data_IF_352435185573
#
_entry.id   IF_352435185573
#
_cell.length_a   1.000
_cell.length_b   1.000
_cell.length_c   1.000
_cell.angle_alpha   90.00
_cell.angle_beta   90.00
_cell.angle_gamma   90.00
#
_symmetry.space_group_name_H-M   'P 1'
#
loop_
_entity.id
_entity.type
_entity.pdbx_description
1 polymer ?
#
# COMPACT_ATOMS: atom_id res chain seq x y z
N UNK A 1 27.81 -11.79 22.29
CA UNK A 1 26.64 -11.12 21.80
C UNK A 1 27.84 -10.44 21.10
N UNK A 2 27.73 -10.34 19.54
CA UNK A 2 28.69 -10.23 18.59
C UNK A 2 29.36 -8.68 17.86
N UNK A 3 27.56 -8.12 17.95
CA UNK A 3 27.59 -6.54 17.24
C UNK A 3 27.70 -5.12 18.58
N UNK A 4 27.22 -5.85 19.58
CA UNK A 4 26.55 -4.71 20.74
C UNK A 4 26.18 -3.67 20.36
N UNK A 5 25.06 -3.50 19.61
CA UNK A 5 24.86 -2.01 19.01
C UNK A 5 24.79 -1.11 20.65
N UNK A 6 24.42 0.20 20.42
CA UNK A 6 24.38 1.73 21.08
C UNK A 6 23.19 1.73 20.76
N UNK A 7 22.59 1.27 19.87
CA UNK A 7 20.54 1.59 19.53
C UNK A 7 20.39 0.63 18.74
N UNK A 8 19.00 0.32 19.06
CA UNK A 8 18.24 -0.82 18.07
C UNK A 8 17.09 0.39 17.45
N UNK A 9 16.72 0.32 16.63
CA UNK A 9 15.78 1.06 16.16
C UNK A 9 14.75 -0.27 15.89
N UNK A 10 13.12 0.10 16.08
CA UNK A 10 12.13 -0.79 15.90
C UNK A 10 11.27 0.25 14.96
N UNK A 11 10.52 -0.98 14.12
CA UNK A 11 9.71 -0.83 13.00
C UNK A 11 10.19 -1.00 11.67
N UNK A 12 9.24 -0.89 10.85
CA UNK A 12 10.01 -0.55 9.24
C UNK A 12 8.30 0.03 8.56
N UNK A 13 9.14 0.04 7.37
CA UNK A 13 7.89 0.98 5.99
C UNK A 13 7.01 -0.13 5.47
N UNK A 14 7.56 -1.55 5.33
CA UNK A 14 6.62 -1.76 4.65
C UNK A 14 6.50 -3.43 5.47
N UNK A 15 6.41 -3.93 6.87
CA UNK A 15 6.41 -4.72 7.97
C UNK A 15 4.96 -4.62 7.88
N UNK A 16 4.51 -5.22 7.86
CA UNK A 16 2.77 -6.10 7.55
C UNK A 16 2.14 -6.27 9.03
N UNK A 17 3.01 -6.89 9.85
CA UNK A 17 2.55 -7.46 11.33
C UNK A 17 2.46 -5.87 12.34
N UNK A 18 1.90 -6.41 13.51
CA UNK A 18 2.59 -5.41 15.14
C UNK A 18 3.82 -5.97 14.92
N UNK A 19 4.48 -5.16 16.30
CA UNK A 19 6.00 -5.38 16.83
C UNK A 19 5.25 -6.02 18.42
N UNK A 20 6.55 -6.65 18.87
CA UNK A 20 6.49 -7.05 19.83
C UNK A 20 7.59 -6.07 20.87
N UNK A 21 7.27 -4.92 21.32
CA UNK A 21 7.77 -3.85 21.88
C UNK A 21 8.50 -4.33 23.09
N UNK A 22 7.34 -5.34 23.40
CA UNK A 22 8.47 -6.17 24.99
C UNK A 22 9.63 -6.87 24.60
N UNK A 23 9.80 -7.64 23.70
CA UNK A 23 10.94 -8.23 23.27
C UNK A 23 11.81 -7.22 22.84
N UNK A 24 11.23 -6.47 22.03
CA UNK A 24 13.02 -5.59 21.75
C UNK A 24 13.10 -4.81 22.90
N UNK A 25 12.11 -4.46 23.72
CA UNK A 25 13.02 -3.65 25.09
C UNK A 25 13.52 -4.86 25.84
N UNK A 26 13.16 -5.93 26.41
CA UNK A 26 14.22 -7.11 26.72
C UNK A 26 15.40 -7.36 25.83
N UNK A 27 15.69 -6.96 24.88
CA UNK A 27 16.87 -7.40 24.23
C UNK A 27 17.78 -5.95 24.45
N UNK A 28 16.95 -4.90 23.87
CA UNK A 28 17.79 -3.79 24.46
C UNK A 28 18.48 -3.67 25.69
N UNK A 29 17.99 -3.79 26.71
CA UNK A 29 18.61 -4.13 28.28
C UNK A 29 19.30 -4.81 28.41
N UNK A 30 19.32 -5.98 27.58
CA UNK A 30 20.32 -7.23 27.44
C UNK A 30 21.55 -6.51 26.68
N UNK A 31 21.66 -6.09 26.12
CA UNK A 31 22.89 -5.40 25.24
C UNK A 31 23.24 -3.99 26.03
N UNK A 32 22.86 -3.75 26.55
CA UNK A 32 22.70 -1.88 26.97
C UNK A 32 22.26 -0.76 26.05
N UNK A 33 21.56 -0.75 24.91
CA UNK A 33 21.31 -0.30 23.81
C UNK A 33 19.90 0.24 24.18
N UNK A 34 20.13 1.47 23.33
CA UNK A 34 18.36 2.43 23.56
C UNK A 34 17.80 1.80 22.57
N UNK A 35 16.64 1.80 22.81
CA UNK A 35 15.19 2.04 21.70
C UNK A 35 14.67 2.99 21.50
N UNK A 36 15.16 2.91 19.94
CA UNK A 36 14.17 3.73 19.08
C UNK A 36 12.76 3.22 18.24
N UNK A 37 11.75 3.84 18.80
CA UNK A 37 10.05 3.90 17.62
C UNK A 37 10.06 4.23 17.02
N UNK A 38 10.57 4.04 15.57
CA UNK A 38 9.89 4.78 14.45
C UNK A 38 8.72 4.95 14.20
N UNK A 39 7.92 5.47 14.05
CA UNK A 39 6.15 5.34 14.04
C UNK A 39 5.40 5.72 12.79
N UNK A 40 6.26 6.47 11.74
CA UNK A 40 5.60 7.21 10.90
C UNK A 40 4.64 6.67 10.03
N UNK A 41 4.33 5.58 10.12
CA UNK A 41 3.40 4.88 9.32
C UNK A 41 2.13 4.64 10.24
N UNK A 42 2.54 4.60 11.54
CA UNK A 42 1.25 4.60 11.98
C UNK A 42 1.01 5.59 12.76
N UNK A 43 1.62 6.83 12.89
CA UNK A 43 1.80 8.13 13.61
C UNK A 43 0.30 8.84 13.92
N UNK A 44 -0.29 8.49 13.01
CA UNK A 44 -2.08 8.73 13.19
C UNK A 44 -2.47 7.51 13.84
N UNK A 45 -2.21 6.89 14.22
CA UNK A 45 -2.91 5.63 14.87
C UNK A 45 -3.05 5.96 16.57
N UNK A 46 -1.27 6.70 16.58
CA UNK A 46 -0.98 6.77 17.88
C UNK A 46 -0.86 8.07 17.99
N UNK A 47 -0.93 9.30 17.50
CA UNK A 47 -0.74 10.43 17.63
C UNK A 47 -1.73 11.42 18.54
N UNK A 48 -2.45 10.89 19.16
CA UNK A 48 -3.40 11.35 20.44
C UNK A 48 -2.31 11.96 21.75
N UNK A 49 -1.46 12.69 21.72
CA UNK A 49 -0.62 13.27 22.89
C UNK A 49 0.20 14.31 22.46
N UNK A 50 -0.06 15.54 22.31
CA UNK A 50 0.71 16.98 22.75
C UNK A 50 1.93 17.23 22.42
N UNK A 51 2.35 18.60 21.85
CA UNK A 51 3.43 19.35 21.94
C UNK A 51 3.73 19.61 20.14
N UNK A 52 4.02 21.04 20.23
CA UNK A 52 3.84 22.06 19.28
C UNK A 52 4.56 22.15 17.97
N UNK A 53 4.14 22.61 16.95
CA UNK A 53 5.08 23.65 16.18
C UNK A 53 3.68 24.35 15.53
N UNK A 54 3.12 25.64 15.43
CA UNK A 54 2.52 26.24 14.57
C UNK A 54 2.38 25.65 13.13
N UNK A 55 1.18 26.80 12.26
CA UNK A 55 -0.03 26.54 11.81
C UNK A 55 -0.37 24.83 11.73
N UNK A 56 0.70 24.22 11.83
CA UNK A 56 0.26 22.33 11.57
C UNK A 56 -0.72 22.28 13.09
N UNK A 57 -1.02 22.56 13.99
CA UNK A 57 -1.09 22.21 15.26
C UNK A 57 -2.81 22.08 15.05
N UNK A 58 -3.43 23.37 14.50
CA UNK A 58 -4.90 23.53 13.93
C UNK A 58 -5.82 22.77 13.98
N UNK A 59 -4.98 22.07 13.05
CA UNK A 59 -5.40 20.82 12.21
C UNK A 59 -5.59 19.47 12.83
N UNK A 60 -4.98 19.41 14.27
CA UNK A 60 -4.60 18.42 14.82
C UNK A 60 -5.75 17.62 16.07
N UNK A 61 -6.97 17.57 15.74
CA UNK A 61 -8.13 16.92 16.22
C UNK A 61 -8.12 15.90 16.05
N UNK A 62 -7.17 14.98 16.39
CA UNK A 62 -6.50 13.24 16.30
C UNK A 62 -7.24 12.45 17.06
N UNK A 63 -7.37 12.94 18.20
CA UNK A 63 -8.50 12.51 19.01
C UNK A 63 -9.83 12.35 18.91
N UNK A 64 -10.04 12.56 17.96
CA UNK A 64 -11.85 12.78 17.88
C UNK A 64 -12.50 11.42 17.73
N UNK A 65 -13.48 11.47 18.04
CA UNK A 65 -14.62 10.00 17.85
C UNK A 65 -14.14 10.01 16.42
N UNK A 66 -14.26 10.60 15.40
CA UNK A 66 -14.47 10.32 13.93
C UNK A 66 -13.12 9.65 13.58
N UNK A 67 -12.11 10.29 14.41
CA UNK A 67 -10.37 9.79 14.16
C UNK A 67 -10.51 8.19 13.85
N UNK A 68 -11.27 7.47 15.51
CA UNK A 68 -11.15 6.51 16.23
C UNK A 68 -12.02 5.75 15.01
N UNK A 69 -13.07 5.89 14.64
CA UNK A 69 -13.93 5.43 13.78
C UNK A 69 -13.14 5.21 12.10
N UNK A 70 -12.38 6.10 11.78
CA UNK A 70 -11.29 5.83 10.56
C UNK A 70 -10.11 5.05 10.90
N UNK A 71 -9.96 4.84 11.86
CA UNK A 71 -8.69 4.33 11.97
C UNK A 71 -9.18 2.76 11.99
N UNK A 72 -10.28 2.46 12.93
CA UNK A 72 -10.94 0.90 12.73
C UNK A 72 -11.44 0.33 11.46
N UNK A 73 -11.87 1.27 10.53
CA UNK A 73 -12.27 0.99 9.21
C UNK A 73 -11.13 0.90 8.50
N UNK A 74 -9.83 1.59 8.18
CA UNK A 74 -8.76 1.57 7.57
C UNK A 74 -8.26 0.13 7.75
N UNK A 75 -7.92 -0.41 9.00
CA UNK A 75 -7.43 -1.71 9.65
C UNK A 75 -8.99 -2.61 8.49
N UNK A 76 -9.87 -2.60 8.60
CA UNK A 76 -10.98 -3.39 8.37
C UNK A 76 -10.80 -3.66 6.53
N UNK A 77 -11.29 -2.59 5.90
CA UNK A 77 -10.23 -2.30 4.98
C UNK A 77 -8.93 -3.16 4.28
N UNK A 78 -8.47 -3.13 4.89
CA UNK A 78 -7.21 -2.87 4.72
C UNK A 78 -6.86 -4.98 4.36
N UNK A 79 -7.81 -5.63 5.88
CA UNK A 79 -7.89 -7.02 5.99
C UNK A 79 -8.88 -7.50 5.12
N UNK A 80 -10.08 -6.93 4.52
CA UNK A 80 -10.92 -7.68 3.45
C UNK A 80 -10.04 -7.18 2.02
N UNK A 81 -9.43 -6.45 1.13
CA UNK A 81 -8.60 -6.72 0.08
C UNK A 81 -7.75 -7.54 0.40
N UNK A 82 -7.08 -7.71 1.84
CA UNK A 82 -5.94 -9.28 1.72
C UNK A 82 -6.61 -10.27 1.37
N UNK A 83 -7.63 -10.50 2.27
CA UNK A 83 -8.68 -12.02 2.09
C UNK A 83 -9.45 -11.76 0.48
N UNK A 84 -9.81 -11.16 0.31
CA UNK A 84 -10.21 -10.92 -1.17
C UNK A 84 -8.70 -11.17 -2.11
N UNK A 85 -7.59 -11.07 -1.96
CA UNK A 85 -6.57 -10.69 -3.06
C UNK A 85 -6.27 -12.80 -2.60
N UNK A 86 -6.45 -13.01 -1.26
CA UNK A 86 -5.61 -14.34 -0.89
C UNK A 86 -7.08 -15.30 -1.77
N UNK A 87 -7.89 -14.99 -1.65
CA UNK A 87 -8.68 -16.23 -1.98
C UNK A 87 -8.77 -16.42 -3.80
N UNK A 88 -7.71 -15.35 -4.55
CA UNK A 88 -7.69 -15.22 -6.40
C UNK A 88 -6.50 -16.65 -5.87
N UNK A 89 -5.73 -16.86 -5.10
CA UNK A 89 -4.64 -17.83 -5.20
C UNK A 89 -3.10 -17.71 -5.47
N UNK A 90 -3.22 -16.51 -6.34
CA UNK A 90 -1.99 -16.20 -6.65
C UNK A 90 -0.94 -15.31 -6.11
N UNK A 91 -2.06 -14.83 -4.51
CA UNK A 91 -0.82 -14.19 -3.90
C UNK A 91 -0.63 -14.50 -2.60
N UNK A 92 0.84 -14.16 -2.41
CA UNK A 92 1.42 -14.81 -0.86
C UNK A 92 1.24 -13.40 -0.24
N UNK A 93 -0.05 -12.87 0.82
CA UNK A 93 0.16 -11.84 1.94
C UNK A 93 0.59 -12.34 3.10
N UNK A 94 1.78 -11.44 3.54
CA UNK A 94 1.97 -11.26 4.89
C UNK A 94 1.37 -11.08 5.93
N UNK A 95 0.63 -10.48 5.90
CA UNK A 95 -0.61 -9.58 6.23
C UNK A 95 -0.76 -8.38 6.06
N UNK A 96 -1.88 -7.45 7.40
CA UNK A 96 -3.29 -6.86 7.25
C UNK A 96 -3.56 -5.62 6.29
N UNK A 97 -2.11 -4.95 6.78
CA UNK A 97 -1.86 -3.23 6.41
C UNK A 97 -0.81 -3.14 5.33
N UNK A 98 -0.55 -4.51 4.68
CA UNK A 98 0.44 -4.30 3.48
C UNK A 98 0.19 -5.10 2.44
N UNK A 99 -0.53 -4.86 1.40
CA UNK A 99 -0.31 -6.50 0.68
C UNK A 99 0.79 -6.57 -0.07
N UNK A 100 1.28 -7.92 -0.58
CA UNK A 100 2.78 -8.13 -0.67
C UNK A 100 2.46 -9.21 -1.69
N UNK A 101 2.54 -8.75 -3.25
CA UNK A 101 2.23 -9.64 -4.14
C UNK A 101 3.99 -10.50 -4.37
N UNK A 102 3.83 -11.68 -3.91
CA UNK A 102 5.14 -12.61 -4.76
C UNK A 102 4.32 -13.66 -5.58
N UNK A 103 4.07 -13.14 -6.46
CA UNK A 103 3.59 -14.04 -7.94
C UNK A 103 4.84 -15.09 -8.38
N UNK A 104 4.75 -16.74 -8.04
CA UNK A 104 5.92 -17.22 -8.42
C UNK A 104 6.47 -17.09 -9.89
N UNK A 105 5.90 -16.44 -11.03
CA UNK A 105 5.61 -16.16 -12.48
C UNK A 105 5.80 -14.34 -12.78
N UNK A 106 5.16 -14.10 -11.82
CA UNK A 106 5.71 -11.98 -12.25
C UNK A 106 6.94 -12.04 -11.22
N UNK A 107 7.92 -12.32 -11.83
CA UNK A 107 9.49 -11.71 -11.65
C UNK A 107 9.26 -9.96 -12.38
N UNK A 108 8.04 -8.86 -11.28
CA UNK A 108 9.10 -7.92 -11.19
C UNK A 108 8.01 -7.26 -10.54
N UNK A 109 7.75 -6.78 -9.60
CA UNK A 109 6.74 -5.68 -9.06
C UNK A 109 6.78 -3.93 -9.62
N UNK A 110 8.03 -4.00 -10.51
CA UNK A 110 8.15 -2.87 -11.17
C UNK A 110 7.28 -2.82 -12.58
N UNK A 111 6.47 -4.05 -13.07
CA UNK A 111 6.06 -4.06 -14.41
C UNK A 111 4.58 -3.98 -14.21
N UNK A 112 3.92 -4.36 -12.66
CA UNK A 112 2.61 -4.55 -12.03
C UNK A 112 2.66 -2.40 -12.01
N UNK A 113 3.32 -2.61 -11.10
CA UNK A 113 3.19 -0.68 -10.85
C UNK A 113 3.29 -0.11 -12.18
N UNK A 114 4.29 -0.56 -13.11
CA UNK A 114 4.23 0.86 -14.75
C UNK A 114 2.49 0.54 -14.96
N UNK A 115 2.10 -0.76 -15.35
CA UNK A 115 0.84 -1.02 -15.77
C UNK A 115 -0.30 -0.53 -15.12
N UNK A 116 -0.77 -0.43 -13.49
CA UNK A 116 -1.80 -0.15 -12.72
C UNK A 116 -1.08 1.51 -13.10
N UNK A 117 0.03 2.57 -13.34
CA UNK A 117 0.14 3.61 -13.23
C UNK A 117 -0.91 4.08 -14.77
N UNK A 118 -0.96 3.16 -15.82
CA UNK A 118 -1.74 3.31 -16.90
C UNK A 118 -2.72 3.54 -16.86
N UNK A 119 -3.44 2.46 -15.60
CA UNK A 119 -4.42 2.41 -15.34
C UNK A 119 -5.45 3.20 -14.42
N UNK A 120 -4.57 4.13 -13.87
CA UNK A 120 -4.72 5.49 -12.96
C UNK A 120 -4.99 4.47 -11.68
N UNK A 121 -4.10 3.51 -11.81
CA UNK A 121 -4.67 2.64 -10.43
C UNK A 121 -2.50 2.61 -9.47
N UNK A 122 -2.75 4.01 -8.27
CA UNK A 122 -1.37 4.16 -7.90
C UNK A 122 -0.47 3.48 -6.69
N UNK A 123 0.29 2.70 -7.29
CA UNK A 123 0.70 1.70 -6.56
C UNK A 123 2.42 2.05 -6.13
N UNK A 124 3.03 1.14 -5.11
CA UNK A 124 4.60 1.24 -4.92
C UNK A 124 5.32 -0.67 -5.47
N UNK A 125 6.32 -0.43 -6.35
CA UNK A 125 7.25 -1.58 -5.91
C UNK A 125 7.79 -1.03 -5.09
N UNK A 126 7.61 -2.91 -4.35
CA UNK A 126 8.81 -3.19 -3.09
C UNK A 126 9.40 -3.99 -3.00
N UNK A 127 10.74 -3.89 -2.22
CA UNK A 127 11.20 -5.08 -2.14
C UNK A 127 10.46 -6.28 -1.29
N UNK A 128 11.34 -7.40 -1.70
CA UNK A 128 10.72 -8.57 -0.79
C UNK A 128 11.58 -9.97 -0.56
N UNK A 129 11.41 -10.35 0.74
CA UNK A 129 12.79 -11.12 1.47
C UNK A 129 13.49 -11.85 -0.08
N UNK A 130 14.63 -11.95 0.16
CA UNK A 130 15.75 -12.54 -0.84
C UNK A 130 15.37 -11.70 -2.36
N UNK A 131 14.96 -10.49 -2.39
CA UNK A 131 15.29 -9.64 -3.27
C UNK A 131 16.79 -9.16 -3.28
N UNK A 132 16.95 -8.98 -4.39
CA UNK A 132 18.64 -8.53 -4.54
C UNK A 132 18.25 -6.98 -5.64
N UNK A 133 17.49 -6.58 -6.38
CA UNK A 133 17.34 -5.45 -6.92
C UNK A 133 16.39 -4.22 -6.18
N UNK A 134 16.76 -3.48 -5.95
CA UNK A 134 16.03 -2.01 -6.01
C UNK A 134 14.61 -1.11 -7.23
N UNK A 135 15.52 -1.95 -8.11
CA UNK A 135 14.84 -1.58 -9.66
C UNK A 135 13.83 -2.24 -10.31
N UNK A 136 13.86 -3.38 -9.82
CA UNK A 136 13.24 -4.59 -10.58
C UNK A 136 12.71 -5.35 -9.04
N UNK A 137 11.98 -4.91 -7.84
CA UNK A 137 12.18 -5.69 -6.26
C UNK A 137 10.57 -7.02 -6.96
N UNK A 138 10.33 -7.79 -6.25
CA UNK A 138 9.40 -8.84 -6.77
C UNK A 138 8.40 -8.75 -6.22
N UNK A 139 7.87 -7.39 -5.12
CA UNK A 139 6.81 -7.39 -5.19
C UNK A 139 6.36 -5.69 -5.27
N UNK A 140 5.02 -5.51 -4.25
CA UNK A 140 4.09 -4.40 -4.57
C UNK A 140 3.66 -4.15 -3.49
N UNK A 141 3.54 -2.47 -2.74
CA UNK A 141 3.08 -2.26 -1.35
C UNK A 141 1.44 -1.33 -1.89
N UNK A 142 0.50 -1.78 -0.82
CA UNK A 142 -0.55 -1.38 -1.27
C UNK A 142 -1.06 -0.86 0.03
N UNK A 143 -1.74 0.45 0.51
CA UNK A 143 -2.04 0.83 1.56
C UNK A 143 -4.18 1.18 1.51
N UNK A 144 -4.86 0.80 2.75
CA UNK A 144 -5.66 1.53 2.84
C UNK A 144 -5.91 3.42 2.83
N UNK A 145 -5.45 3.60 3.57
CA UNK A 145 -5.53 5.07 4.38
C UNK A 145 -5.90 5.90 3.35
N UNK A 146 -5.65 6.41 1.89
CA UNK A 146 -5.75 7.39 1.48
C UNK A 146 -7.60 7.32 0.46
N UNK A 147 -7.80 5.89 0.70
CA UNK A 147 -9.18 5.30 -0.19
C UNK A 147 -10.28 5.46 1.11
N UNK A 148 -9.58 4.77 2.13
CA UNK A 148 -10.14 5.12 3.53
C UNK A 148 -11.09 6.37 3.78
N UNK A 149 -10.09 7.27 3.28
CA UNK A 149 -9.88 8.45 3.71
C UNK A 149 -11.48 9.49 2.70
N UNK A 150 -11.08 8.90 1.68
CA UNK A 150 -12.65 8.93 0.83
C UNK A 150 -13.96 8.61 1.03
N UNK A 151 -14.04 7.81 2.19
CA UNK A 151 -15.01 6.77 2.60
C UNK A 151 -15.39 5.49 2.12
N UNK A 152 -14.52 4.94 1.69
CA UNK A 152 -14.60 3.77 0.97
C UNK A 152 -14.75 2.95 2.21
N UNK A 153 -15.59 1.76 2.32
CA UNK A 153 -15.70 0.43 3.36
C UNK A 153 -14.90 -0.89 2.34
N UNK A 154 -15.14 -1.98 3.46
CA UNK A 154 -14.91 -2.93 2.87
C UNK A 154 -15.45 -4.19 1.31
N UNK A 155 -16.68 -3.56 1.20
CA UNK A 155 -17.33 -3.63 -0.35
C UNK A 155 -16.11 -2.85 -0.98
N UNK A 156 -16.21 -1.92 -1.17
CA UNK A 156 -15.05 -1.21 -2.29
C UNK A 156 -13.50 -1.64 -2.18
N UNK A 157 -13.31 -1.84 -1.07
CA UNK A 157 -11.84 -2.33 -1.01
C UNK A 157 -12.03 -4.15 -1.71
N UNK A 158 -13.14 -4.68 -1.68
CA UNK A 158 -13.20 -5.92 -2.40
C UNK A 158 -13.18 -5.72 -3.67
N UNK A 159 -13.97 -4.52 -4.36
CA UNK A 159 -13.97 -4.37 -6.01
C UNK A 159 -12.59 -3.68 -6.12
N UNK A 160 -11.40 -2.90 -5.37
CA UNK A 160 -10.27 -2.70 -5.58
C UNK A 160 -9.37 -3.73 -5.62
N UNK A 161 -9.37 -4.61 -5.08
CA UNK A 161 -8.79 -5.94 -5.11
C UNK A 161 -8.93 -6.60 -6.29
N UNK A 162 -10.46 -6.64 -6.79
CA UNK A 162 -10.51 -7.29 -8.54
C UNK A 162 -10.24 -6.52 -9.28
N UNK A 163 -10.05 -4.94 -9.50
CA UNK A 163 -9.19 -4.13 -10.20
C UNK A 163 -8.01 -3.67 -10.22
N UNK A 164 -7.19 -4.54 -8.92
CA UNK A 164 -5.73 -5.01 -8.92
C UNK A 164 -5.46 -6.24 -9.08
N UNK A 165 -6.45 -7.34 -9.34
CA UNK A 165 -6.06 -8.52 -9.63
C UNK A 165 -6.36 -8.30 -11.61
N UNK A 166 -7.08 -7.81 -12.04
CA UNK A 166 -7.15 -7.32 -13.03
C UNK A 166 -5.91 -7.28 -14.03
N UNK A 167 -5.55 -5.98 -13.17
CA UNK A 167 -4.08 -5.27 -13.71
C UNK A 167 -2.86 -6.53 -13.28
N UNK A 168 -2.81 -7.43 -12.38
CA UNK A 168 -2.04 -8.13 -12.81
C UNK A 168 -2.33 -9.34 -13.35
N UNK A 169 -3.88 -9.49 -13.86
CA UNK A 169 -3.22 -10.62 -14.65
C UNK A 169 -3.07 -10.05 -16.30
N UNK A 170 -3.51 -8.40 -16.45
CA UNK A 170 -3.37 -8.42 -18.18
C UNK A 170 -1.44 -8.10 -18.07
N UNK A 171 -1.00 -7.54 -16.53
CA UNK A 171 0.24 -7.49 -16.68
C UNK A 171 0.93 -8.91 -16.93
N UNK A 172 0.32 -10.44 -16.51
CA UNK A 172 0.82 -11.43 -17.13
C UNK A 172 0.66 -11.61 -18.44
N UNK A 173 -0.43 -11.39 -18.99
CA UNK A 173 -0.72 -11.91 -20.45
C UNK A 173 0.11 -11.32 -21.20
N UNK A 174 0.37 -9.64 -21.16
CA UNK A 174 1.68 -8.85 -21.73
C UNK A 174 2.89 -9.48 -21.86
N UNK A 175 3.01 -9.83 -20.33
CA UNK A 175 4.46 -10.67 -20.20
C UNK A 175 4.77 -12.36 -21.39
N UNK A 176 3.73 -12.96 -20.86
CA UNK A 176 3.42 -14.20 -21.57
C UNK A 176 3.84 -14.02 -23.28
N UNK A 177 3.05 -12.63 -23.75
CA UNK A 177 3.09 -12.73 -25.02
C UNK A 177 4.35 -11.86 -25.81
N UNK A 178 4.96 -10.98 -24.99
CA UNK A 178 6.13 -10.31 -25.38
C UNK A 178 7.52 -10.55 -24.68
N UNK A 179 7.09 -11.36 -23.49
CA UNK A 179 8.45 -11.70 -22.78
C UNK A 179 8.78 -11.41 -21.28
N UNK A 180 10.00 -11.53 -20.92
CA UNK A 180 9.94 -11.10 -19.68
C UNK A 180 11.28 -10.22 -19.50
N UNK A 181 11.90 -9.88 -20.60
CA UNK A 181 12.54 -8.67 -21.02
C UNK A 181 11.50 -7.20 -20.68
N UNK A 182 11.97 -5.85 -19.68
CA UNK A 182 11.31 -5.42 -19.66
C UNK A 182 10.87 -4.10 -21.02
N UNK A 183 12.09 -4.51 -22.07
CA UNK A 183 12.03 -3.50 -23.42
C UNK A 183 10.96 -4.33 -24.11
N UNK A 184 10.68 -5.50 -24.08
CA UNK A 184 9.63 -6.43 -24.89
C UNK A 184 8.43 -5.87 -24.29
N UNK A 185 8.33 -6.19 -23.21
CA UNK A 185 6.95 -5.98 -21.90
C UNK A 185 6.14 -4.44 -22.47
N UNK A 186 7.37 -3.72 -22.52
CA UNK A 186 6.88 -2.37 -22.93
C UNK A 186 6.29 -1.77 -24.63
N UNK A 187 6.45 -3.20 -25.20
CA UNK A 187 5.68 -2.96 -26.61
C UNK A 187 4.00 -3.30 -26.23
N UNK A 188 3.64 -4.45 -25.58
CA UNK A 188 2.27 -4.83 -25.07
C UNK A 188 1.87 -3.57 -24.38
N UNK A 189 2.40 -2.55 -23.92
CA UNK A 189 1.61 -1.53 -22.95
C UNK A 189 0.72 -0.47 -24.03
N UNK A 190 1.15 -0.55 -25.49
CA UNK A 190 0.89 0.44 -26.14
C UNK A 190 -0.49 0.13 -27.13
N UNK A 191 -1.75 1.04 -27.17
CA UNK A 191 -2.45 0.71 -28.03
C UNK A 191 -3.46 -0.95 -27.21
N UNK A 192 -3.63 -0.98 -26.12
CA UNK A 192 -3.98 -2.44 -25.24
C UNK A 192 -5.08 -2.16 -25.10
N UNK A 193 -6.15 -2.38 -25.41
CA UNK A 193 -7.73 -2.46 -25.10
C UNK A 193 -8.22 -2.91 -23.50
N UNK A 194 -7.19 -4.05 -23.09
CA UNK A 194 -7.78 -4.18 -22.01
C UNK A 194 -7.10 -3.19 -20.85
N UNK A 195 -6.01 -2.47 -20.95
CA UNK A 195 -5.44 -1.52 -20.42
C UNK A 195 -7.08 -0.35 -19.97
N UNK A 196 -7.06 -0.03 -21.90
CA UNK A 196 -8.07 0.75 -21.74
C UNK A 196 -9.41 0.60 -21.37
N UNK A 197 -9.30 -0.52 -21.24
CA UNK A 197 -10.65 -0.78 -20.72
C UNK A 197 -10.88 -0.59 -19.05
N UNK A 198 -9.72 -1.39 -18.56
CA UNK A 198 -9.60 -1.21 -16.93
C UNK A 198 -9.98 0.19 -16.38
N UNK A 199 -8.61 1.00 -17.43
CA UNK A 199 -8.70 2.31 -16.82
C UNK A 199 -10.11 3.34 -16.66
N UNK A 200 -10.65 2.74 -17.71
CA UNK A 200 -12.66 3.70 -17.73
C UNK A 200 -13.12 3.27 -16.31
N UNK A 201 -12.82 2.14 -16.18
CA UNK A 201 -13.71 0.90 -14.80
C UNK A 201 -12.79 1.56 -13.09
N UNK A 202 -11.67 1.99 -13.25
CA UNK A 202 -11.32 2.60 -12.72
C UNK A 202 -11.52 4.05 -12.20
N UNK A 203 -11.49 4.90 -13.17
CA UNK A 203 -11.80 6.50 -13.32
C UNK A 203 -13.32 6.28 -12.81
N UNK A 204 -14.33 5.67 -13.46
CA UNK A 204 -15.60 5.56 -13.11
C UNK A 204 -15.70 4.83 -11.72
N UNK A 205 -15.05 3.25 -11.26
CA UNK A 205 -15.34 3.64 -9.74
C UNK A 205 -14.68 5.17 -8.55
N UNK A 206 -13.44 5.19 -9.33
CA UNK A 206 -13.19 6.51 -8.44
C UNK A 206 -13.65 8.22 -8.55
N UNK A 207 -14.82 8.16 -9.53
CA UNK A 207 -15.69 9.31 -10.15
C UNK A 207 -16.67 9.33 -8.71
N UNK A 208 -16.99 8.26 -8.26
CA UNK A 208 -18.50 7.67 -6.86
C UNK A 208 -18.08 8.11 -6.11
N UNK A 209 -16.86 8.47 -5.04
CA UNK A 209 -16.27 8.57 -4.32
C UNK A 209 -16.19 10.51 -4.13
N UNK A 210 -16.75 11.14 -2.55
CA UNK A 210 -16.26 12.59 -2.56
C UNK A 210 -14.45 12.38 -1.81
N UNK A 211 -14.21 13.71 -2.33
CA UNK A 211 -12.35 13.76 -2.02
C UNK A 211 -12.54 14.97 -0.87
N UNK A 212 -11.69 14.82 -0.19
CA UNK A 212 -11.59 16.03 0.73
C UNK A 212 -10.78 16.46 0.42
N UNK A 213 -10.31 17.84 1.04
CA UNK A 213 -9.62 19.17 0.73
C UNK A 213 -10.13 19.86 0.00
N UNK A 214 -10.92 19.31 -1.27
CA UNK A 214 -11.40 20.85 -2.07
C UNK A 214 -12.61 20.30 -2.81
N UNK A 215 -13.44 20.86 -3.07
CA UNK A 215 -14.69 21.20 -4.12
C UNK A 215 -14.51 20.33 -5.27
N UNK A 216 -15.13 19.07 -5.52
CA UNK A 216 -14.70 18.98 -6.93
C UNK A 216 -15.64 19.52 -7.73
N UNK A 217 -16.91 20.62 -7.43
CA UNK A 217 -17.32 20.78 -8.15
C UNK A 217 -16.89 22.36 -8.85
N UNK A 218 -15.59 22.63 -8.05
CA UNK A 218 -15.49 23.94 -8.76
C UNK A 218 -13.36 23.76 -9.63
N UNK A 219 -13.42 22.03 -9.77
CA UNK A 219 -12.37 22.08 -9.97
C UNK A 219 -12.19 21.68 -11.59
N UNK A 220 -11.35 22.57 -12.05
CA UNK A 220 -10.93 22.76 -13.66
C UNK A 220 -11.47 21.87 -14.75
N UNK A 221 -11.05 20.71 -14.56
CA UNK A 221 -11.16 19.17 -14.93
C UNK A 221 -12.40 18.24 -14.65
N UNK A 222 -13.18 18.32 -15.03
CA UNK A 222 -14.50 17.39 -15.02
C UNK A 222 -14.88 16.08 -15.92
N UNK A 223 -13.95 16.04 -16.56
CA UNK A 223 -14.31 15.07 -17.45
C UNK A 223 -12.65 14.22 -17.14
#
# INVERSE_FOLDING_TARGET
MDFMPKLIICWGSAYPRDWDYKRFREVADKCGALLLYDMAHISGLVAAQGGPHNPRIGALDVASPGFKAYAKQDRANAVALGNYLMSKGIYNLLSVNLHFFRTSDVYAGNKVEKLCDLCNITVNKNAVFSDCSALAPGGVRIGAPAMTSRGLVEKDFEQIAELLHRAVTVTLNIQKEHGKLLKDFNKGLVNNKDIEELKADVEKFSGSFDMPGFQMSEMKYKD
#
